data_IF_123669578210
#
_entry.id   IF_123669578210
#
_cell.length_a   1.000
_cell.length_b   1.000
_cell.length_c   1.000
_cell.angle_alpha   90.00
_cell.angle_beta   90.00
_cell.angle_gamma   90.00
#
_symmetry.space_group_name_H-M   'P 1'
#
loop_
_entity.id
_entity.type
_entity.pdbx_description
1 polymer ?
#
# COMPACT_ATOMS: atom_id res chain seq x y z
N UNK A 1 29.08 25.71 27.89
CA UNK A 1 29.49 24.52 27.46
C UNK A 1 28.75 23.07 27.29
N UNK A 2 28.68 22.67 25.72
CA UNK A 2 28.31 21.28 25.49
C UNK A 2 29.41 21.16 24.79
N UNK A 3 30.66 20.26 24.66
CA UNK A 3 30.85 19.57 24.00
C UNK A 3 30.81 18.88 22.86
N UNK A 4 30.72 18.42 21.75
CA UNK A 4 30.63 17.87 20.63
C UNK A 4 31.52 16.96 20.96
N UNK A 5 31.89 15.91 20.96
CA UNK A 5 32.68 14.72 21.13
C UNK A 5 33.02 14.03 19.29
N UNK A 6 34.05 14.90 18.49
CA UNK A 6 34.20 14.14 17.36
C UNK A 6 34.60 12.82 17.66
N UNK A 7 34.28 12.07 17.24
CA UNK A 7 34.84 10.27 16.71
C UNK A 7 34.33 9.11 16.50
N UNK A 8 33.03 9.77 15.95
CA UNK A 8 32.46 8.45 14.80
C UNK A 8 31.81 8.85 13.92
N UNK A 9 33.12 8.64 12.51
CA UNK A 9 32.45 8.99 11.38
C UNK A 9 31.48 7.69 11.20
N UNK A 10 30.37 7.56 10.49
CA UNK A 10 29.79 6.55 10.31
C UNK A 10 30.20 5.82 8.64
N UNK A 11 30.75 4.56 9.28
CA UNK A 11 31.06 3.70 8.15
C UNK A 11 29.70 3.71 6.69
N UNK A 12 29.77 5.19 6.19
CA UNK A 12 28.92 5.26 5.10
C UNK A 12 29.14 3.99 3.79
N UNK A 13 28.12 2.81 4.27
CA UNK A 13 28.11 1.80 3.00
C UNK A 13 27.50 2.57 2.20
N UNK A 14 27.61 3.29 1.25
CA UNK A 14 27.14 3.54 0.07
C UNK A 14 27.31 2.29 -1.33
N UNK A 15 26.13 1.85 -1.30
CA UNK A 15 25.72 0.49 -2.16
C UNK A 15 25.57 1.29 -3.77
N UNK A 16 26.32 1.72 -4.59
CA UNK A 16 25.89 2.36 -6.32
C UNK A 16 25.93 1.02 -6.95
N UNK A 17 24.77 0.50 -7.44
CA UNK A 17 24.74 -0.12 -8.31
C UNK A 17 24.68 0.77 -9.91
N UNK A 18 25.64 0.25 -10.73
CA UNK A 18 25.83 0.66 -12.14
C UNK A 18 25.46 -0.85 -12.89
N UNK A 19 24.95 -0.62 -13.87
CA UNK A 19 24.39 -1.52 -14.96
C UNK A 19 25.11 -2.94 -15.05
N UNK A 20 24.54 -4.00 -14.95
CA UNK A 20 24.80 -5.20 -15.23
C UNK A 20 23.97 -6.41 -14.94
N UNK A 21 23.85 -7.49 -15.72
CA UNK A 21 22.49 -8.18 -15.52
C UNK A 21 22.71 -8.75 -14.36
N UNK A 22 21.43 -9.17 -14.19
CA UNK A 22 21.28 -9.76 -12.61
C UNK A 22 21.62 -10.89 -12.72
N UNK A 23 22.20 -12.10 -13.28
CA UNK A 23 23.21 -13.08 -12.27
C UNK A 23 24.29 -13.13 -11.85
N UNK A 24 24.75 -12.40 -12.00
CA UNK A 24 26.11 -12.07 -11.05
C UNK A 24 25.55 -10.88 -10.11
N UNK A 25 24.95 -10.24 -9.66
CA UNK A 25 24.65 -9.79 -8.79
C UNK A 25 23.97 -10.43 -7.80
N UNK A 26 23.59 -11.48 -7.93
CA UNK A 26 22.55 -12.53 -7.12
C UNK A 26 23.68 -13.03 -6.32
N UNK A 27 24.44 -13.64 -6.69
CA UNK A 27 25.62 -15.15 -6.25
C UNK A 27 26.95 -14.31 -5.43
N UNK A 28 26.98 -12.70 -4.91
CA UNK A 28 27.95 -12.02 -4.28
C UNK A 28 27.64 -11.70 -3.21
N UNK A 29 26.35 -11.91 -2.59
CA UNK A 29 25.60 -11.05 -1.81
C UNK A 29 26.07 -12.68 -0.49
N UNK A 30 26.74 -12.31 0.50
CA UNK A 30 27.12 -13.28 1.44
C UNK A 30 26.41 -14.53 1.74
N UNK A 31 26.55 -15.86 2.32
CA UNK A 31 25.79 -16.51 2.54
C UNK A 31 24.73 -16.64 3.56
N UNK A 32 24.81 -15.30 4.61
CA UNK A 32 23.98 -15.27 5.60
C UNK A 32 22.78 -14.72 4.99
N UNK A 33 22.10 -14.18 4.09
CA UNK A 33 21.01 -14.03 3.31
C UNK A 33 20.33 -15.49 2.89
N UNK A 34 20.83 -16.42 2.92
CA UNK A 34 20.12 -17.88 2.46
C UNK A 34 19.47 -18.08 3.31
N UNK A 35 20.45 -18.01 4.58
CA UNK A 35 19.65 -18.28 5.77
C UNK A 35 18.26 -17.52 6.36
N UNK A 36 18.20 -16.59 6.32
CA UNK A 36 17.53 -15.44 6.81
C UNK A 36 16.26 -15.74 5.81
N UNK A 37 16.17 -16.20 4.62
CA UNK A 37 14.72 -16.40 4.08
C UNK A 37 13.94 -18.17 3.68
N UNK A 38 14.84 -18.68 4.65
CA UNK A 38 14.54 -19.99 5.12
C UNK A 38 13.76 -19.85 6.35
N UNK A 39 14.07 -19.06 7.54
CA UNK A 39 13.30 -19.08 8.74
C UNK A 39 11.91 -17.96 8.20
N UNK A 40 12.03 -17.42 7.69
CA UNK A 40 10.77 -16.46 7.54
C UNK A 40 9.40 -17.22 6.80
N UNK A 41 9.78 -18.15 5.65
CA UNK A 41 9.43 -18.85 5.26
C UNK A 41 8.47 -19.95 5.76
N UNK A 42 9.19 -20.41 6.65
CA UNK A 42 8.86 -21.71 7.67
C UNK A 42 8.00 -21.15 9.10
N UNK A 43 7.85 -19.84 9.70
CA UNK A 43 7.06 -19.26 10.62
C UNK A 43 5.79 -19.07 10.32
N UNK A 44 5.93 -18.59 9.04
CA UNK A 44 4.46 -18.27 8.11
C UNK A 44 3.30 -19.14 8.38
N UNK A 45 4.01 -20.55 8.23
CA UNK A 45 3.15 -21.77 7.87
C UNK A 45 2.59 -22.59 8.97
N UNK A 46 2.50 -21.92 10.52
CA UNK A 46 2.40 -22.84 11.51
C UNK A 46 1.15 -21.92 12.95
N UNK A 47 1.26 -20.87 11.93
CA UNK A 47 -0.06 -20.03 13.09
C UNK A 47 -1.40 -19.45 12.30
N UNK A 48 -2.72 -21.13 12.77
CA UNK A 48 -3.78 -20.98 12.21
C UNK A 48 -4.48 -20.18 11.07
N UNK A 49 -4.42 -20.02 9.84
CA UNK A 49 -5.50 -19.60 8.83
C UNK A 49 -6.35 -19.92 9.36
N UNK A 50 -7.17 -19.05 10.31
CA UNK A 50 -8.62 -19.38 10.25
C UNK A 50 -9.07 -18.71 8.87
N UNK A 51 -9.39 -19.48 8.10
CA UNK A 51 -10.29 -18.95 7.03
C UNK A 51 -11.50 -18.45 7.55
N UNK A 52 -11.63 -17.20 6.85
CA UNK A 52 -12.94 -16.43 7.45
C UNK A 52 -14.14 -17.57 6.67
N UNK A 53 -14.79 -17.98 7.94
CA UNK A 53 -15.94 -18.64 7.61
C UNK A 53 -17.02 -17.52 7.39
N UNK A 54 -17.87 -16.98 6.27
CA UNK A 54 -18.63 -16.50 5.91
C UNK A 54 -19.61 -16.53 6.92
N UNK A 55 -19.53 -15.77 8.00
CA UNK A 55 -21.26 -15.84 8.56
C UNK A 55 -22.23 -15.21 7.40
N UNK A 56 -22.68 -15.45 7.32
CA UNK A 56 -23.92 -14.74 5.83
C UNK A 56 -24.35 -13.71 6.89
N UNK A 57 -24.38 -12.57 6.59
CA UNK A 57 -24.34 -11.43 7.13
C UNK A 57 -25.95 -11.25 6.86
N UNK A 58 -26.70 -10.58 7.75
CA UNK A 58 -28.35 -10.27 7.88
C UNK A 58 -28.19 -9.59 6.66
N UNK A 59 -28.94 -9.94 5.64
CA UNK A 59 -29.50 -8.90 4.41
C UNK A 59 -29.23 -7.54 4.20
N UNK A 60 -28.35 -7.46 3.98
CA UNK A 60 -28.18 -6.01 3.60
C UNK A 60 -26.32 -5.41 4.10
N UNK A 61 -25.99 -6.14 5.30
CA UNK A 61 -24.66 -5.53 5.59
C UNK A 61 -23.42 -5.94 5.34
N UNK A 62 -22.39 -5.78 5.43
CA UNK A 62 -21.10 -6.24 5.37
C UNK A 62 -20.46 -5.49 6.85
N UNK A 63 -18.69 -6.65 6.39
CA UNK A 63 -17.98 -6.35 7.77
C UNK A 63 -16.80 -5.50 7.11
N UNK A 64 -16.32 -4.19 8.07
CA UNK A 64 -15.75 -3.39 7.97
C UNK A 64 -14.92 -2.73 9.39
N UNK A 65 -13.30 -2.24 9.28
CA UNK A 65 -12.79 -1.79 9.97
C UNK A 65 -13.35 -0.43 10.50
N UNK A 66 -13.49 0.09 11.35
CA UNK A 66 -13.99 1.56 11.85
C UNK A 66 -13.71 2.13 12.76
N UNK A 67 -13.64 2.72 12.47
CA UNK A 67 -13.14 4.14 13.72
C UNK A 67 -14.63 5.43 13.79
N UNK A 68 -14.75 4.96 15.13
CA UNK A 68 -15.96 6.10 15.80
C UNK A 68 -15.65 7.18 16.95
N UNK A 69 -14.17 6.96 16.98
CA UNK A 69 -13.44 8.41 18.09
C UNK A 69 -12.14 7.88 17.35
N UNK A 70 -11.77 9.46 17.51
CA UNK A 70 -9.86 9.21 17.22
C UNK A 70 -8.73 9.12 18.62
N UNK A 71 -7.52 8.25 17.96
CA UNK A 71 -7.06 7.71 18.85
C UNK A 71 -5.88 7.16 18.55
N UNK A 72 -4.85 6.04 19.39
CA UNK A 72 -4.25 5.16 18.69
C UNK A 72 -5.02 3.98 18.47
N UNK A 73 -4.32 3.65 16.88
CA UNK A 73 -5.23 2.46 16.34
C UNK A 73 -5.21 1.28 16.49
N UNK A 74 -4.40 0.97 17.68
CA UNK A 74 -4.96 -0.68 18.38
C UNK A 74 -5.92 -0.27 19.71
N UNK A 75 -6.12 1.01 19.37
CA UNK A 75 -7.76 1.22 20.79
C UNK A 75 -8.84 1.18 19.81
N UNK A 76 -8.58 1.80 18.45
CA UNK A 76 -9.82 2.53 18.19
C UNK A 76 -10.64 1.79 16.93
N UNK A 77 -9.73 1.52 16.73
CA UNK A 77 -10.01 0.69 14.71
C UNK A 77 -10.99 -0.82 15.92
N UNK A 78 -12.16 -1.01 15.19
CA UNK A 78 -12.59 -2.05 15.21
C UNK A 78 -13.60 -2.50 14.12
N UNK A 79 -13.53 -3.80 14.14
CA UNK A 79 -14.33 -4.51 13.11
C UNK A 79 -15.63 -4.72 13.32
N UNK A 80 -16.73 -3.85 12.63
CA UNK A 80 -18.31 -3.55 12.77
C UNK A 80 -18.84 -4.59 11.83
N UNK A 81 -20.07 -4.30 11.68
CA UNK A 81 -21.17 -4.85 10.94
C UNK A 81 -21.58 -3.41 10.32
N UNK A 82 -21.76 -2.70 8.79
CA UNK A 82 -22.28 -1.74 8.53
C UNK A 82 -22.89 -2.03 7.32
N UNK A 83 -23.99 -1.05 6.69
CA UNK A 83 -24.35 -1.09 5.48
C UNK A 83 -23.07 -1.57 4.23
N UNK A 84 -23.48 -2.35 3.23
CA UNK A 84 -22.74 -2.48 1.71
C UNK A 84 -23.57 -1.39 0.99
N UNK A 85 -22.73 -0.61 0.62
CA UNK A 85 -22.60 0.87 -0.07
C UNK A 85 -23.01 -0.12 -1.60
N UNK A 86 -23.90 0.88 -2.27
CA UNK A 86 -24.43 0.73 -3.36
C UNK A 86 -23.68 2.18 -4.45
N UNK A 87 -22.86 1.19 -5.54
CA UNK A 87 -22.18 2.26 -6.09
C UNK A 87 -22.90 3.40 -7.04
N UNK A 88 -22.35 4.97 -6.76
CA UNK A 88 -22.88 5.81 -7.20
C UNK A 88 -23.09 6.01 -9.22
N UNK A 89 -23.63 6.92 -9.80
CA UNK A 89 -23.06 7.28 -11.09
C UNK A 89 -21.45 7.53 -10.93
N UNK A 90 -20.82 6.76 -12.15
CA UNK A 90 -19.18 6.89 -12.19
C UNK A 90 -18.64 6.30 -10.90
N UNK A 91 -19.66 5.28 -10.41
CA UNK A 91 -18.46 4.54 -9.66
C UNK A 91 -18.44 2.91 -9.37
N UNK A 92 -17.70 2.11 -9.51
CA UNK A 92 -17.93 0.40 -9.02
C UNK A 92 -17.93 -0.12 -8.41
N UNK A 93 -18.73 -1.08 -7.92
CA UNK A 93 -18.56 -1.82 -6.35
C UNK A 93 -17.42 -3.01 -6.23
N UNK A 94 -16.71 -2.65 -5.52
CA UNK A 94 -15.11 -3.67 -5.63
C UNK A 94 -15.61 -4.47 -4.64
N UNK A 95 -15.50 -5.39 -5.19
CA UNK A 95 -15.46 -6.83 -3.85
C UNK A 95 -14.00 -7.24 -3.19
N UNK A 96 -14.00 -6.69 -2.15
CA UNK A 96 -12.37 -6.76 -2.05
C UNK A 96 -11.62 -8.02 -1.74
N UNK A 97 -10.32 -8.69 -2.35
CA UNK A 97 -10.00 -10.00 -2.02
C UNK A 97 -9.08 -9.34 -1.36
N UNK A 98 -7.91 -8.49 -1.54
CA UNK A 98 -6.85 -8.33 -0.77
C UNK A 98 -6.70 -6.48 -0.31
N UNK A 99 -6.43 -6.57 0.88
CA UNK A 99 -6.30 -4.77 1.50
C UNK A 99 -4.33 -4.78 1.82
N UNK A 100 -4.14 -3.54 1.20
CA UNK A 100 -2.37 -2.85 2.36
C UNK A 100 -2.81 -2.34 3.06
N UNK A 101 -1.88 -2.36 4.41
CA UNK A 101 -1.43 -1.40 5.04
C UNK A 101 -0.54 -0.33 5.25
N UNK A 102 -0.74 1.18 5.35
CA UNK A 102 -0.12 2.59 5.36
C UNK A 102 -0.05 3.54 6.14
N UNK A 103 1.37 3.81 6.78
CA UNK A 103 1.65 4.58 7.57
C UNK A 103 0.00 5.56 7.63
N UNK A 104 -1.18 6.25 6.23
CA UNK A 104 -1.75 7.23 6.69
C UNK A 104 -3.12 6.19 7.18
N UNK A 105 -3.00 5.26 7.75
CA UNK A 105 -4.49 4.48 8.01
C UNK A 105 -4.31 4.43 9.35
N UNK A 106 -3.38 4.04 9.86
CA UNK A 106 -3.28 4.46 11.50
C UNK A 106 -3.12 6.00 11.79
N UNK A 107 -2.74 7.26 10.80
CA UNK A 107 -2.56 8.27 11.34
C UNK A 107 -4.36 9.12 10.78
N UNK A 108 -4.55 8.41 10.05
CA UNK A 108 -6.55 8.96 10.34
C UNK A 108 -7.14 8.70 11.24
N UNK A 109 -6.65 7.23 12.14
CA UNK A 109 -7.50 6.87 12.76
C UNK A 109 -7.33 7.52 14.33
N UNK A 110 -5.73 8.20 13.59
CA UNK A 110 -5.38 9.03 15.31
C UNK A 110 -5.83 10.55 14.71
N UNK A 111 -6.59 10.89 13.82
CA UNK A 111 -7.17 12.04 13.46
C UNK A 111 -6.46 12.98 12.83
N UNK A 112 -5.24 12.83 12.49
CA UNK A 112 -4.30 13.79 11.90
C UNK A 112 -4.80 14.21 10.70
N UNK A 113 -5.59 13.68 9.86
CA UNK A 113 -6.45 13.98 8.85
C UNK A 113 -7.89 15.29 9.15
N UNK A 114 -8.00 15.22 10.39
CA UNK A 114 -9.03 16.14 10.67
C UNK A 114 -8.55 16.73 11.84
N UNK A 115 -7.73 17.73 11.98
CA UNK A 115 -7.17 18.49 12.98
C UNK A 115 -8.19 19.05 14.37
N UNK A 116 -8.14 18.91 15.52
CA UNK A 116 -9.06 19.40 16.38
C UNK A 116 -10.22 18.93 16.66
N UNK A 117 -10.78 17.99 15.38
CA UNK A 117 -12.21 16.81 15.65
C UNK A 117 -11.73 15.62 17.05
N UNK A 118 -12.56 15.20 17.48
CA UNK A 118 -12.04 14.05 18.44
C UNK A 118 -12.80 13.11 18.38
N UNK A 119 -13.58 13.17 16.95
CA UNK A 119 -14.04 11.73 16.49
C UNK A 119 -14.63 11.93 14.93
N UNK A 120 -14.74 11.40 14.03
CA UNK A 120 -15.32 11.91 12.79
C UNK A 120 -17.12 11.87 12.54
N UNK A 121 -17.84 12.40 12.26
CA UNK A 121 -18.87 13.11 11.80
C UNK A 121 -19.73 11.45 11.72
N UNK A 122 -19.13 11.02 11.27
CA UNK A 122 -20.07 9.08 10.60
C UNK A 122 -18.73 8.14 11.18
N UNK A 123 -18.74 6.56 11.74
CA UNK A 123 -18.11 6.32 11.51
C UNK A 123 -16.57 5.85 10.00
N UNK A 124 -15.99 6.30 10.66
CA UNK A 124 -14.95 6.29 9.16
C UNK A 124 -14.66 4.80 9.10
N UNK A 125 -14.60 4.53 7.82
CA UNK A 125 -13.64 3.10 7.47
C UNK A 125 -12.72 3.99 6.83
N UNK A 126 -11.58 3.00 7.51
CA UNK A 126 -9.93 3.10 6.91
C UNK A 126 -9.51 2.60 6.07
N UNK A 127 -8.13 2.59 5.58
CA UNK A 127 -7.05 2.01 4.67
C UNK A 127 -8.01 2.39 3.04
N UNK A 128 -6.73 3.01 1.90
CA UNK A 128 -6.89 3.35 1.21
C UNK A 128 -6.81 2.32 -0.99
N UNK A 129 -5.31 1.26 0.13
CA UNK A 129 -5.12 0.27 -1.24
C UNK A 129 -5.99 -0.90 -1.07
N UNK A 130 -6.22 -1.73 -1.86
CA UNK A 130 -6.83 -2.92 -2.37
C UNK A 130 -6.77 -3.34 -3.86
N UNK A 131 -6.95 -4.57 -4.04
CA UNK A 131 -7.53 -5.60 -4.95
C UNK A 131 -8.49 -6.23 -5.22
N UNK A 132 -9.47 -6.35 -5.62
CA UNK A 132 -10.43 -6.97 -5.80
C UNK A 132 -11.22 -7.13 -7.07
N UNK A 133 -12.59 -8.00 -7.10
CA UNK A 133 -13.13 -7.70 -7.95
C UNK A 133 -14.32 -7.14 -8.52
N UNK A 134 -14.64 -6.75 -9.35
CA UNK A 134 -16.03 -5.60 -9.34
C UNK A 134 -17.03 -6.49 -9.55
N UNK A 135 -18.07 -6.10 -8.36
CA UNK A 135 -19.08 -6.65 -7.96
C UNK A 135 -20.39 -6.39 -8.82
N UNK A 136 -20.71 -4.26 -9.25
CA UNK A 136 -21.25 -4.27 -9.91
C UNK A 136 -20.50 -2.83 -10.22
N UNK A 137 -20.59 -2.46 -11.53
CA UNK A 137 -20.91 -0.96 -12.15
C UNK A 137 -21.97 -0.37 -11.57
N UNK A 138 -21.67 1.15 -11.71
CA UNK A 138 -22.96 2.55 -11.40
C UNK A 138 -23.30 3.13 -12.63
N UNK A 139 -23.94 3.83 -13.37
CA UNK A 139 -24.26 4.15 -14.23
C UNK A 139 -23.24 5.23 -14.90
N UNK A 140 -23.89 4.89 -15.66
CA UNK A 140 -22.18 5.86 -17.06
C UNK A 140 -20.69 5.34 -16.71
N UNK A 141 -20.31 4.35 -15.90
CA UNK A 141 -19.14 3.55 -15.89
C UNK A 141 -19.24 2.34 -17.35
N UNK A 142 -17.99 2.52 -18.28
CA UNK A 142 -18.34 1.87 -19.47
C UNK A 142 -17.16 1.17 -19.69
N UNK A 143 -15.62 1.30 -18.78
CA UNK A 143 -14.44 0.58 -18.45
C UNK A 143 -14.33 -0.26 -17.70
N UNK A 144 -15.22 -0.65 -17.02
CA UNK A 144 -15.34 -1.73 -16.00
C UNK A 144 -16.88 -2.78 -15.98
N UNK A 145 -16.41 -3.88 -15.93
CA UNK A 145 -17.64 -4.57 -16.12
C UNK A 145 -17.96 -5.98 -14.54
N UNK A 146 -18.86 -6.23 -14.34
CA UNK A 146 -18.71 -7.24 -13.21
C UNK A 146 -17.29 -8.47 -13.33
N UNK A 147 -16.96 -9.12 -13.23
CA UNK A 147 -16.15 -9.91 -12.43
C UNK A 147 -14.42 -9.53 -13.22
N UNK A 148 -14.56 -8.01 -13.45
CA UNK A 148 -13.37 -7.64 -13.89
C UNK A 148 -12.42 -7.76 -12.71
N UNK A 149 -10.94 -8.20 -12.95
CA UNK A 149 -9.80 -8.13 -11.93
C UNK A 149 -9.51 -6.45 -11.46
N UNK A 150 -8.81 -5.92 -10.47
CA UNK A 150 -8.74 -4.59 -10.23
C UNK A 150 -7.85 -4.27 -8.70
N UNK A 151 -7.19 -3.16 -9.15
CA UNK A 151 -6.92 -2.37 -7.89
C UNK A 151 -6.73 -1.19 -8.18
N UNK A 152 -6.42 -0.58 -6.80
CA UNK A 152 -7.25 1.10 -6.53
C UNK A 152 -5.98 1.30 -5.34
N UNK A 153 -5.85 2.83 -5.58
CA UNK A 153 -5.81 3.44 -4.69
C UNK A 153 -6.84 4.76 -4.13
N UNK A 154 -7.51 4.48 -3.27
CA UNK A 154 -8.46 4.65 -3.09
C UNK A 154 -8.40 6.68 -2.56
N UNK A 155 -9.65 7.20 -2.50
CA UNK A 155 -9.78 8.85 -2.49
C UNK A 155 -9.75 8.90 -0.78
N UNK A 156 -8.65 9.97 0.01
CA UNK A 156 -8.36 9.74 1.25
C UNK A 156 -9.86 10.34 1.97
N UNK A 157 -10.57 11.48 1.64
CA UNK A 157 -11.84 12.63 1.93
C UNK A 157 -12.61 11.23 1.67
N UNK A 158 -12.60 9.89 1.29
CA UNK A 158 -13.73 9.18 1.34
C UNK A 158 -13.78 8.09 2.33
N UNK A 159 -14.89 6.84 2.73
CA UNK A 159 -14.65 5.82 3.00
C UNK A 159 -13.42 4.99 2.06
N UNK A 160 -12.66 4.31 3.76
CA UNK A 160 -11.70 3.21 3.08
C UNK A 160 -12.33 1.86 2.35
N UNK A 161 -11.29 1.01 2.47
CA UNK A 161 -11.11 0.10 1.84
C UNK A 161 -10.94 -1.06 3.28
N UNK A 162 -10.81 -0.94 4.04
CA UNK A 162 -10.72 -2.03 5.20
C UNK A 162 -12.14 -2.60 5.21
N UNK A 163 -12.91 -3.08 4.31
CA UNK A 163 -14.26 -4.08 4.20
C UNK A 163 -14.12 -4.84 3.50
N UNK A 164 -14.96 -5.28 3.39
CA UNK A 164 -15.49 -6.92 2.05
C UNK A 164 -15.87 -6.24 0.49
N UNK A 165 -16.53 -4.85 1.33
CA UNK A 165 -16.92 -3.78 -0.22
C UNK A 165 -16.27 -2.46 -0.55
N UNK A 166 -16.32 -1.98 -1.60
CA UNK A 166 -15.58 -0.63 -1.47
C UNK A 166 -16.59 0.06 -2.98
N UNK A 167 -17.53 1.45 -2.27
CA UNK A 167 -17.78 1.71 -3.76
C UNK A 167 -16.49 2.74 -3.87
N UNK A 168 -16.10 2.88 -5.63
CA UNK A 168 -14.82 3.54 -5.85
C UNK A 168 -15.40 4.98 -7.01
N UNK A 169 -14.72 5.22 -7.11
CA UNK A 169 -14.86 6.11 -8.72
C UNK A 169 -14.05 5.44 -9.82
N UNK A 170 -14.73 5.28 -11.13
CA UNK A 170 -14.06 4.19 -12.08
C UNK A 170 -12.79 5.31 -12.75
N UNK A 171 -12.59 6.60 -11.86
CA UNK A 171 -11.36 7.20 -12.98
C UNK A 171 -10.04 6.12 -11.82
N UNK A 172 -10.17 6.41 -10.47
CA UNK A 172 -9.34 5.76 -9.80
C UNK A 172 -8.59 4.07 -9.68
N UNK A 173 -9.60 3.50 -10.89
CA UNK A 173 -9.34 2.10 -10.37
C UNK A 173 -8.75 1.86 -11.68
N UNK A 174 -7.86 0.68 -11.67
CA UNK A 174 -7.46 -0.03 -12.69
C UNK A 174 -7.53 -1.27 -13.07
N UNK A 175 -7.36 -2.04 -14.54
CA UNK A 175 -7.39 -3.57 -14.22
C UNK A 175 -6.21 -4.34 -13.44
N UNK A 176 -6.59 -5.23 -12.99
CA UNK A 176 -4.91 -5.93 -12.42
C UNK A 176 -4.50 -6.62 -13.26
N UNK A 177 -3.15 -6.74 -13.52
CA UNK A 177 -2.34 -7.66 -14.26
C UNK A 177 -2.74 -9.12 -13.74
N UNK A 178 -3.27 -9.57 -14.50
CA UNK A 178 -3.28 -11.09 -14.70
C UNK A 178 -2.32 -12.45 -13.51
N UNK A 179 -1.17 -11.81 -13.91
CA UNK A 179 0.18 -12.41 -13.47
C UNK A 179 0.60 -12.04 -12.07
N UNK A 180 0.17 -11.39 -11.43
CA UNK A 180 -0.02 -10.52 -10.13
C UNK A 180 -0.84 -11.71 -9.17
N UNK A 181 -0.98 -11.94 -8.21
CA UNK A 181 -1.77 -12.35 -7.18
C UNK A 181 -2.60 -11.18 -6.50
N UNK A 182 -3.31 -11.27 -5.60
CA UNK A 182 -4.03 -10.20 -5.38
C UNK A 182 -3.78 -9.41 -4.08
N UNK A 183 -3.16 -10.29 -3.64
CA UNK A 183 -2.14 -9.43 -2.40
C UNK A 183 -1.15 -8.61 -2.96
N UNK A 184 -0.10 -9.08 -3.83
CA UNK A 184 0.86 -8.52 -4.61
C UNK A 184 0.39 -7.48 -5.52
N UNK A 185 -1.04 -7.02 -5.40
CA UNK A 185 -1.41 -6.05 -6.57
C UNK A 185 -2.14 -5.35 -5.34
N UNK A 186 -2.43 -5.38 -4.62
CA UNK A 186 -3.34 -4.68 -3.05
C UNK A 186 -1.99 -3.60 -2.59
N UNK A 187 -0.48 -4.03 -2.90
CA UNK A 187 0.80 -3.73 -1.78
C UNK A 187 1.04 -2.44 -2.87
N UNK A 188 0.62 -2.28 -3.78
CA UNK A 188 1.12 -1.47 -4.80
C UNK A 188 0.90 -0.14 -5.14
N UNK A 189 -0.89 0.14 -5.12
CA UNK A 189 -1.14 1.63 -6.07
C UNK A 189 -0.66 2.76 -5.06
N UNK A 190 -0.96 3.11 -3.78
CA UNK A 190 -0.45 3.96 -3.47
C UNK A 190 1.13 4.20 -3.14
N UNK A 191 2.04 3.87 -2.97
CA UNK A 191 2.94 3.80 -3.23
C UNK A 191 3.79 3.65 -4.57
N UNK A 192 3.32 3.18 -5.10
CA UNK A 192 3.49 3.53 -7.25
C UNK A 192 3.09 4.75 -7.29
N UNK A 193 1.85 5.44 -6.63
CA UNK A 193 2.23 6.53 -7.46
C UNK A 193 2.64 7.61 -6.49
N UNK A 194 2.69 7.43 -5.26
CA UNK A 194 3.73 8.18 -4.55
C UNK A 194 5.20 8.14 -5.05
N UNK A 195 5.25 7.41 -5.72
CA UNK A 195 6.84 7.56 -6.35
C UNK A 195 6.94 7.76 -7.45
N UNK A 196 5.62 7.46 -8.50
CA UNK A 196 6.06 8.68 -9.51
C UNK A 196 5.77 9.64 -9.51
N UNK A 197 4.45 10.03 -8.71
CA UNK A 197 4.37 11.76 -9.13
C UNK A 197 5.91 12.41 -8.09
N UNK A 198 6.65 12.13 -6.88
CA UNK A 198 7.60 12.37 -6.41
C UNK A 198 8.54 12.79 -7.84
N UNK A 199 8.97 11.46 -8.20
CA UNK A 199 10.09 11.72 -9.53
C UNK A 199 9.62 12.00 -10.53
N UNK A 200 8.78 11.60 -11.10
CA UNK A 200 8.31 11.94 -12.61
C UNK A 200 7.55 13.72 -12.33
N UNK A 201 6.66 13.83 -11.66
CA UNK A 201 5.95 15.23 -11.94
C UNK A 201 6.81 16.74 -11.17
N UNK A 202 7.40 16.08 -9.76
CA UNK A 202 7.75 17.07 -9.07
C UNK A 202 9.06 17.54 -9.19
N UNK A 203 10.16 16.42 -9.22
CA UNK A 203 11.53 16.39 -9.41
C UNK A 203 11.61 16.31 -11.05
N UNK A 204 11.14 15.68 -11.65
CA UNK A 204 11.31 16.08 -13.35
C UNK A 204 12.68 14.79 -13.22
N UNK A 205 13.07 14.21 -13.07
CA UNK A 205 14.25 13.34 -12.99
C UNK A 205 14.94 12.57 -14.59
N UNK A 206 15.30 13.35 -14.58
CA UNK A 206 16.66 13.03 -15.69
C UNK A 206 17.40 12.10 -16.19
N UNK A 207 17.28 11.09 -17.05
CA UNK A 207 18.00 9.62 -17.51
C UNK A 207 19.67 10.35 -17.22
N UNK A 208 20.31 9.21 -16.49
CA UNK A 208 21.98 9.43 -16.17
C UNK A 208 21.75 10.37 -14.71
N UNK A 209 20.96 10.54 -14.08
CA UNK A 209 21.27 11.76 -12.76
C UNK A 209 21.19 10.32 -11.81
N UNK A 210 21.62 10.75 -10.30
CA UNK A 210 21.74 10.32 -9.50
C UNK A 210 20.73 10.24 -8.43
N UNK A 211 19.58 9.72 -7.79
CA UNK A 211 18.77 9.96 -7.13
C UNK A 211 19.20 8.85 -5.10
N UNK A 212 19.31 9.79 -4.68
CA UNK A 212 19.47 9.27 -3.70
C UNK A 212 18.34 9.13 -2.49
N UNK A 213 18.01 7.58 -2.31
CA UNK A 213 16.81 7.60 -1.74
C UNK A 213 17.06 7.27 -0.36
N UNK A 214 16.38 7.84 0.63
CA UNK A 214 16.19 7.50 2.36
C UNK A 214 15.14 6.67 2.16
N UNK A 215 15.33 5.71 2.90
CA UNK A 215 14.64 4.24 3.94
C UNK A 215 14.59 3.48 2.49
N UNK A 216 15.40 3.38 1.36
CA UNK A 216 15.38 2.68 0.15
C UNK A 216 14.97 0.93 0.50
N UNK A 217 14.80 0.37 1.75
CA UNK A 217 14.54 -1.22 1.88
C UNK A 217 13.22 -0.70 2.49
N UNK A 218 12.24 0.00 2.58
CA UNK A 218 10.96 0.64 2.92
C UNK A 218 9.63 0.30 2.14
N UNK A 219 8.78 0.16 2.00
CA UNK A 219 7.66 0.24 0.98
C UNK A 219 7.92 0.93 -0.21
N UNK A 220 7.41 2.74 0.09
CA UNK A 220 7.82 3.38 -0.98
C UNK A 220 9.64 3.32 -1.55
N UNK A 221 10.53 3.82 -0.62
CA UNK A 221 11.67 3.55 -1.36
C UNK A 221 11.93 2.04 -1.92
N UNK A 222 11.11 1.20 -1.93
CA UNK A 222 11.87 -0.04 -2.81
C UNK A 222 11.32 0.00 -4.00
N UNK A 223 10.03 0.77 -4.11
CA UNK A 223 9.56 0.93 -5.94
C UNK A 223 9.80 2.12 -6.15
N UNK A 224 10.47 3.46 -5.74
CA UNK A 224 11.45 3.91 -5.90
C UNK A 224 12.53 3.41 -7.02
N UNK A 225 13.42 2.40 -6.15
CA UNK A 225 14.46 2.34 -6.67
C UNK A 225 14.10 1.62 -7.92
N UNK A 226 12.88 0.68 -8.17
CA UNK A 226 12.60 -0.17 -9.26
C UNK A 226 12.56 0.66 -10.30
N UNK A 227 11.30 2.20 -9.76
CA UNK A 227 10.88 2.88 -10.76
C UNK A 227 12.60 3.51 -11.93
N UNK A 228 13.38 3.58 -10.62
CA UNK A 228 14.23 4.65 -11.41
C UNK A 228 15.51 3.25 -11.95
N UNK A 229 15.47 2.38 -12.06
CA UNK A 229 16.46 0.84 -12.52
C UNK A 229 15.85 0.77 -13.66
N UNK A 230 14.39 0.76 -13.73
CA UNK A 230 14.01 -0.15 -15.02
C UNK A 230 13.24 1.03 -15.77
N UNK A 231 12.54 2.03 -15.08
CA UNK A 231 11.89 3.04 -16.34
C UNK A 231 12.59 4.44 -16.50
N UNK A 232 13.56 4.89 -15.76
CA UNK A 232 14.17 6.17 -15.72
C UNK A 232 15.51 6.11 -15.76
N UNK A 233 15.93 4.57 -16.55
CA UNK A 233 17.80 4.86 -17.00
C UNK A 233 18.06 5.17 -15.62
N UNK A 234 18.06 5.74 -14.85
CA UNK A 234 18.72 6.14 -14.02
C UNK A 234 19.47 5.38 -12.56
N UNK A 235 20.41 6.40 -11.69
CA UNK A 235 20.96 5.30 -10.58
C UNK A 235 20.68 5.81 -9.46
N UNK A 236 20.51 4.85 -8.37
CA UNK A 236 19.86 5.11 -7.40
C UNK A 236 21.23 4.60 -6.12
N UNK A 237 21.59 5.45 -5.11
CA UNK A 237 22.11 5.35 -3.96
C UNK A 237 21.16 5.16 -2.68
N UNK A 238 20.70 4.24 -1.84
CA UNK A 238 19.92 4.04 -0.81
C UNK A 238 20.62 4.36 0.61
N UNK A 239 19.99 4.51 1.23
CA UNK A 239 20.60 4.53 2.64
C UNK A 239 19.06 4.06 3.53
N UNK A 240 19.97 3.16 4.64
CA UNK A 240 19.00 2.52 5.53
C UNK A 240 19.39 2.99 7.01
N UNK A 241 18.10 3.84 8.08
CA UNK A 241 18.05 3.95 9.18
C UNK A 241 17.94 3.22 10.34
#
# INVERSE_FOLDING_TARGET
>A
MLSWKSGMTPRIQAKTFAGGSLRSAFLQASPALALGLHAWTRAARLRGLRRFASAEGTSGGMKAVTVSKYGDATQVMEITDVEKPTPAAGQVLVKNVAIATNPIDYKAAAGVLAPGAEAPDKRLIVGWDSAGVVEKAGEGVTDFQAGDNVWFAGDITKDGCFAEYTAIDARLISKKPESMSFEDAAALPLTFQTAWEGLVEQMNVQKGKTIFVLNGAGGLGSIVIQLVFRSLETSATFFEC
#
